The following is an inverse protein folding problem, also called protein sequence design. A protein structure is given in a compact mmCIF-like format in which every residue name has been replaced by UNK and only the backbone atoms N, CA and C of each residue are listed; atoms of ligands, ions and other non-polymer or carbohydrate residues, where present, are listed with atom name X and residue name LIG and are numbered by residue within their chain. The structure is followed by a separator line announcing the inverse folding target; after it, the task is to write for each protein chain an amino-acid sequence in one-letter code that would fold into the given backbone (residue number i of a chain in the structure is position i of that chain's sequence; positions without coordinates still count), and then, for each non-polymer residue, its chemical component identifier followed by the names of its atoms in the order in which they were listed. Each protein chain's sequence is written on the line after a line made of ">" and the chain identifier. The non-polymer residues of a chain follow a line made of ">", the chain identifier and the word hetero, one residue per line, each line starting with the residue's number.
data_IF_856389088083
#
_entry.id   IF_856389088083
#
_cell.length_a   1.000
_cell.length_b   1.000
_cell.length_c   1.000
_cell.angle_alpha   90.00
_cell.angle_beta   90.00
_cell.angle_gamma   90.00
#
_symmetry.space_group_name_H-M   'P 1'
#
loop_
_entity.id
_entity.type
_entity.pdbx_description
1 polymer ?
#
# COMPACT_ATOMS: atom_id res chain seq x y z
N UNK A 1 4.67 15.12 -6.95
CA UNK A 1 3.26 14.77 -6.81
C UNK A 1 3.38 13.38 -5.50
N UNK A 2 2.49 13.75 -4.63
CA UNK A 2 2.10 12.64 -3.34
C UNK A 2 1.96 11.43 -3.94
N UNK A 3 2.75 10.91 -2.93
CA UNK A 3 2.86 9.34 -3.60
C UNK A 3 2.65 8.17 -2.07
N UNK A 4 1.93 7.02 -1.76
CA UNK A 4 2.04 5.99 -0.88
C UNK A 4 2.28 4.54 -1.46
N UNK A 5 3.69 4.76 -0.47
CA UNK A 5 4.24 3.07 -0.79
C UNK A 5 3.14 2.15 -0.15
N UNK A 6 3.15 1.44 -0.90
CA UNK A 6 2.11 0.05 -0.81
C UNK A 6 3.17 -1.29 -0.45
N UNK A 7 3.81 -1.05 -1.55
CA UNK A 7 4.56 -2.62 -1.41
C UNK A 7 6.31 -1.77 -1.48
N UNK A 8 6.99 -2.64 -0.62
CA UNK A 8 8.05 -2.72 -0.54
C UNK A 8 9.64 -3.91 -0.02
N UNK A 9 10.42 -3.71 -0.88
CA UNK A 9 10.91 -5.41 -1.08
C UNK A 9 12.04 -5.84 0.25
N UNK A 10 11.79 -4.29 0.90
CA UNK A 10 12.79 -4.39 2.26
C UNK A 10 11.78 -5.13 2.99
N UNK A 11 12.27 -5.84 3.92
CA UNK A 11 11.57 -6.52 5.11
C UNK A 11 11.16 -5.36 5.79
N UNK A 12 10.20 -5.50 6.14
CA UNK A 12 9.78 -4.64 7.53
C UNK A 12 9.01 -5.40 8.91
N UNK A 13 8.66 -5.03 9.99
CA UNK A 13 8.28 -6.08 11.20
C UNK A 13 7.54 -5.60 11.93
N UNK A 14 6.47 -6.69 11.62
CA UNK A 14 4.84 -6.10 11.97
C UNK A 14 5.12 -6.69 13.94
N UNK A 15 4.04 -5.52 14.66
CA UNK A 15 3.97 -5.54 15.64
C UNK A 15 3.76 -7.17 16.28
N UNK A 16 3.17 -7.93 15.91
CA UNK A 16 3.29 -9.58 16.26
C UNK A 16 4.95 -10.26 16.23
N UNK A 17 5.84 -9.69 15.59
CA UNK A 17 6.91 -9.77 15.30
C UNK A 17 7.42 -10.74 13.81
N UNK A 18 6.45 -10.76 13.30
CA UNK A 18 6.35 -11.60 11.95
C UNK A 18 7.16 -10.43 10.89
N UNK A 19 8.01 -11.22 10.23
CA UNK A 19 8.53 -9.75 8.84
C UNK A 19 8.13 -10.12 7.83
N UNK A 20 7.11 -8.83 6.93
CA UNK A 20 6.50 -8.92 5.87
C UNK A 20 7.61 -7.94 4.85
N UNK A 21 7.86 -8.63 3.29
CA UNK A 21 8.26 -8.08 2.44
C UNK A 21 7.49 -8.61 0.94
N UNK A 22 7.88 -7.60 -0.11
CA UNK A 22 6.91 -8.06 -1.35
C UNK A 22 8.23 -8.23 -2.73
N UNK A 23 8.18 -8.81 -3.55
CA UNK A 23 8.30 -8.93 -4.33
C UNK A 23 9.10 -7.81 -4.79
N UNK A 24 8.16 -7.04 -5.22
CA UNK A 24 8.82 -5.50 -5.93
C UNK A 24 8.45 -4.20 -4.84
N UNK A 25 8.88 -3.35 -5.31
CA UNK A 25 8.38 -1.75 -4.83
C UNK A 25 7.07 -1.46 -5.30
N UNK A 26 6.03 -0.64 -4.88
CA UNK A 26 5.51 0.10 -5.54
C UNK A 26 4.45 1.42 -4.98
N UNK A 27 4.60 2.15 -5.49
CA UNK A 27 3.73 3.45 -4.74
C UNK A 27 2.80 3.64 -6.05
N UNK A 28 1.23 4.22 -5.23
CA UNK A 28 -0.03 4.68 -5.32
C UNK A 28 0.24 6.33 -5.47
N UNK A 29 0.48 6.97 -6.87
CA UNK A 29 -0.07 8.16 -7.02
C UNK A 29 -1.31 8.85 -6.29
N UNK A 30 -1.10 9.80 -5.07
CA UNK A 30 -2.28 10.32 -4.86
C UNK A 30 -2.69 12.00 -4.37
N UNK A 31 -3.29 12.85 -4.46
CA UNK A 31 -3.24 14.25 -4.39
C UNK A 31 -3.23 14.69 -2.71
N UNK A 32 -2.78 15.68 -2.26
CA UNK A 32 -2.24 15.77 -1.36
C UNK A 32 -4.03 15.98 0.23
N UNK A 33 -4.88 16.07 -1.01
CA UNK A 33 -6.03 15.20 -0.06
C UNK A 33 -5.94 14.20 0.43
N UNK A 34 -5.44 12.84 -0.15
CA UNK A 34 -4.93 11.33 0.19
C UNK A 34 -6.29 10.62 -0.94
N UNK A 35 -6.10 10.89 -1.98
CA UNK A 35 -7.44 10.37 -3.03
C UNK A 35 -6.31 10.15 -4.05
N UNK A 36 -6.65 8.78 -4.68
CA UNK A 36 -5.85 8.86 -5.65
C UNK A 36 -6.09 8.65 -6.61
N UNK A 37 -5.16 8.74 -7.52
CA UNK A 37 -5.34 10.00 -9.30
C UNK A 37 -5.83 8.57 -10.34
N UNK A 38 -5.22 7.49 -9.75
CA UNK A 38 -5.94 6.11 -10.77
C UNK A 38 -7.43 5.36 -10.68
N UNK A 39 -7.53 4.92 -11.12
CA UNK A 39 -8.80 4.41 -10.85
C UNK A 39 -8.93 2.69 -10.13
N UNK A 40 -7.94 2.16 -10.09
CA UNK A 40 -7.41 0.66 -9.20
C UNK A 40 -6.05 0.75 -9.03
N UNK A 41 -5.78 -0.66 -8.00
CA UNK A 41 -4.20 -1.03 -7.66
C UNK A 41 -4.18 -2.42 -8.39
N UNK A 42 -2.99 -2.24 -8.83
CA UNK A 42 -2.49 -3.76 -9.21
C UNK A 42 -1.92 -4.87 -8.40
N UNK A 43 -2.24 -6.15 -8.07
CA UNK A 43 -1.32 -6.78 -7.16
C UNK A 43 -1.60 -7.16 -5.37
N UNK A 44 -1.05 -6.94 -4.42
CA UNK A 44 -1.09 -7.05 -3.13
C UNK A 44 -0.77 -5.61 -3.09
N UNK A 45 -1.48 -5.35 -1.55
CA UNK A 45 -1.48 -3.90 -0.75
C UNK A 45 -1.37 -4.47 0.38
N UNK A 46 -0.03 -3.79 1.78
CA UNK A 46 0.29 -4.24 2.55
C UNK A 46 -1.08 -3.63 3.36
N UNK A 47 -1.61 -5.04 4.45
CA UNK A 47 -2.29 -3.86 5.25
C UNK A 47 -2.17 -2.80 6.33
N UNK A 48 -0.48 -2.22 6.45
CA UNK A 48 -0.69 -0.82 7.33
C UNK A 48 -0.96 0.13 6.26
N UNK A 49 -0.92 -0.11 5.02
CA UNK A 49 -1.23 1.22 3.92
C UNK A 49 -2.69 1.32 3.62
N UNK A 50 -3.29 0.23 3.84
CA UNK A 50 -4.63 -0.40 3.56
C UNK A 50 -5.83 0.69 4.88
N UNK A 51 -5.04 0.22 6.23
CA UNK A 51 -5.33 0.80 6.99
C UNK A 51 -5.13 2.37 7.40
N UNK A 52 -4.47 2.80 6.90
CA UNK A 52 -3.97 4.16 6.92
C UNK A 52 -4.89 4.95 5.77
N UNK A 53 -5.12 4.46 4.94
CA UNK A 53 -5.39 4.82 3.33
C UNK A 53 -6.69 4.62 3.19
N UNK A 54 -7.76 5.15 3.14
CA UNK A 54 -9.17 4.33 3.13
C UNK A 54 -9.47 3.77 1.62
N UNK A 55 -9.32 4.71 0.76
CA UNK A 55 -9.39 5.02 -0.78
C UNK A 55 -8.35 3.75 -1.44
N UNK A 56 -7.19 3.46 -0.74
CA UNK A 56 -6.35 2.54 -1.23
C UNK A 56 -6.78 1.07 -0.96
N UNK A 57 -7.29 0.71 0.33
CA UNK A 57 -8.19 -0.22 0.81
C UNK A 57 -9.04 -0.72 0.18
N UNK A 58 -10.50 0.21 -0.82
CA UNK A 58 -10.78 -0.03 -1.68
C UNK A 58 -10.73 -0.21 -2.79
N UNK A 59 -10.13 0.19 -3.56
CA UNK A 59 -9.32 -0.43 -4.70
C UNK A 59 -8.20 -1.42 -4.77
N UNK A 60 -8.34 -2.04 -3.64
CA UNK A 60 -6.96 -2.87 -3.43
C UNK A 60 -7.99 -4.43 -3.66
N UNK A 61 -7.30 -5.43 -4.41
CA UNK A 61 -7.69 -6.64 -4.62
C UNK A 61 -7.29 -7.59 -3.91
N UNK A 62 -6.36 -7.79 -2.80
CA UNK A 62 -5.71 -8.06 -1.94
C UNK A 62 -4.94 -7.34 -1.62
N UNK A 63 -5.21 -7.55 -0.11
CA UNK A 63 -4.45 -7.14 1.33
C UNK A 63 -3.92 -7.80 2.27
N UNK A 64 -2.85 -7.63 2.44
CA UNK A 64 -1.62 -8.71 3.20
C UNK A 64 -0.73 -7.98 4.26
#
# INVERSE_FOLDING_TARGET
>A
MPAVIVRQSKPWRRTDGVFLYFEDNAGVIVNPKGEMKGSAITGPVGKEAAELWPRIASNSGVVM
#
